data_IF_012764856463
#
_entry.id   IF_012764856463
#
_cell.length_a   1.000
_cell.length_b   1.000
_cell.length_c   1.000
_cell.angle_alpha   90.00
_cell.angle_beta   90.00
_cell.angle_gamma   90.00
#
_symmetry.space_group_name_H-M   'P 1'
#
loop_
_entity.id
_entity.type
_entity.pdbx_description
1 polymer ?
#
# COMPACT_ATOMS: atom_id res chain seq x y z
N UNK A 1 1.28 20.45 -6.87
CA UNK A 1 2.18 19.40 -6.24
C UNK A 1 1.88 18.49 -6.19
N UNK A 2 2.49 17.19 -6.71
CA UNK A 2 1.90 16.23 -7.40
C UNK A 2 1.97 15.13 -6.39
N UNK A 3 0.94 14.07 -6.50
CA UNK A 3 0.88 12.93 -5.74
C UNK A 3 2.05 11.98 -5.28
N UNK A 4 2.89 12.10 -6.18
CA UNK A 4 4.03 11.58 -5.73
C UNK A 4 4.82 12.27 -4.32
N UNK A 5 5.09 13.42 -5.22
CA UNK A 5 5.37 14.63 -3.68
C UNK A 5 5.18 14.77 -2.57
N UNK A 6 3.59 14.76 -2.63
CA UNK A 6 2.59 14.45 -1.29
C UNK A 6 3.08 13.15 -0.62
N UNK A 7 3.22 11.92 -1.20
CA UNK A 7 3.55 10.73 -0.88
C UNK A 7 4.78 10.58 -0.22
N UNK A 8 5.54 10.97 -0.95
CA UNK A 8 7.42 11.35 -0.15
C UNK A 8 7.05 11.99 0.89
N UNK A 9 6.27 12.99 0.66
CA UNK A 9 6.83 14.15 2.36
C UNK A 9 5.77 13.16 3.10
N UNK A 10 4.81 12.57 3.04
CA UNK A 10 4.18 12.17 4.32
C UNK A 10 4.87 10.69 4.41
N UNK A 11 5.55 10.61 3.81
CA UNK A 11 6.26 9.41 4.31
C UNK A 11 7.72 9.94 5.37
N UNK A 12 8.09 10.74 4.99
CA UNK A 12 9.49 11.55 5.59
C UNK A 12 8.68 11.90 7.21
N UNK A 13 7.36 12.35 7.18
CA UNK A 13 6.91 12.82 8.38
C UNK A 13 6.08 11.59 9.51
N UNK A 14 6.12 10.35 8.84
CA UNK A 14 6.30 8.94 9.53
C UNK A 14 7.78 8.60 9.78
N UNK A 15 8.75 9.36 9.41
CA UNK A 15 10.07 9.14 10.06
C UNK A 15 10.48 7.84 8.77
N UNK A 16 9.60 7.69 7.52
CA UNK A 16 10.22 6.35 6.65
C UNK A 16 11.36 7.35 5.77
N UNK A 17 12.35 7.47 6.00
CA UNK A 17 13.44 7.91 5.24
C UNK A 17 14.03 6.92 4.40
N UNK A 18 13.92 5.25 4.53
CA UNK A 18 15.06 4.27 3.56
C UNK A 18 13.46 3.17 3.30
N UNK A 19 14.12 1.90 2.60
CA UNK A 19 13.68 1.16 1.90
C UNK A 19 13.19 0.01 4.00
N UNK A 20 14.29 -0.26 4.33
CA UNK A 20 14.19 -0.92 5.46
C UNK A 20 13.01 -0.31 6.57
N UNK A 21 13.10 1.62 7.05
CA UNK A 21 12.08 1.59 7.56
C UNK A 21 10.75 1.40 6.86
N UNK A 22 11.03 1.11 5.50
CA UNK A 22 9.26 0.71 5.05
C UNK A 22 8.97 -0.35 4.98
N UNK A 23 9.78 -1.33 4.88
CA UNK A 23 9.66 -2.23 5.48
C UNK A 23 9.01 -2.43 6.87
N UNK A 24 9.60 -1.98 7.61
CA UNK A 24 9.09 -1.98 9.69
C UNK A 24 8.11 -1.55 9.09
N UNK A 25 7.45 -0.59 8.88
CA UNK A 25 6.16 0.13 8.54
C UNK A 25 5.15 -0.84 8.09
N UNK A 26 5.48 -1.13 7.38
CA UNK A 26 4.26 -2.12 6.12
C UNK A 26 3.93 -3.22 7.58
N UNK A 27 5.60 -3.93 7.57
CA UNK A 27 4.71 -4.84 8.65
C UNK A 27 4.42 -5.07 10.16
N UNK A 28 4.46 -3.51 10.55
CA UNK A 28 3.74 -3.34 12.06
C UNK A 28 2.75 -3.46 11.79
N UNK A 29 1.77 -2.84 10.22
CA UNK A 29 0.53 -2.90 10.34
C UNK A 29 -0.34 -4.38 10.16
N UNK A 30 0.22 -5.85 10.00
CA UNK A 30 0.29 -6.90 10.12
C UNK A 30 -0.14 -7.39 11.60
N UNK A 31 0.41 -6.46 12.49
CA UNK A 31 0.78 -6.78 13.88
C UNK A 31 -0.33 -5.89 14.55
N UNK A 32 -0.75 -4.84 14.37
CA UNK A 32 -1.82 -3.39 14.46
C UNK A 32 -2.98 -3.55 14.56
N UNK A 33 -3.55 -4.96 13.35
CA UNK A 33 -4.82 -5.09 12.88
C UNK A 33 -5.14 -6.92 12.48
N UNK A 34 -6.33 -6.81 12.97
CA UNK A 34 -6.92 -7.97 13.11
C UNK A 34 -7.84 -8.60 11.79
N UNK A 35 -7.69 -7.43 11.03
CA UNK A 35 -8.00 -8.43 9.33
C UNK A 35 -7.53 -7.63 8.17
N UNK A 36 -7.66 -8.73 7.52
CA UNK A 36 -6.73 -7.69 6.43
C UNK A 36 -7.23 -6.77 5.35
N UNK A 37 -8.55 -6.13 5.89
CA UNK A 37 -8.91 -5.17 5.03
C UNK A 37 -8.34 -3.80 5.19
N UNK A 38 -8.27 -3.93 7.13
CA UNK A 38 -7.87 -2.96 7.78
C UNK A 38 -6.53 -2.32 7.64
N UNK A 39 -5.52 -3.75 7.67
CA UNK A 39 -4.29 -3.14 6.54
C UNK A 39 -4.19 -2.90 5.24
N UNK A 40 -5.23 -3.37 4.53
CA UNK A 40 -5.17 -3.12 3.25
C UNK A 40 -5.28 -0.83 3.13
N UNK A 41 -6.04 -0.84 3.78
CA UNK A 41 -6.44 0.92 3.78
C UNK A 41 -5.19 1.25 4.41
N UNK A 42 -4.48 1.20 5.44
CA UNK A 42 -3.52 1.60 5.94
C UNK A 42 -2.07 1.72 5.14
N UNK A 43 -2.40 0.70 4.07
CA UNK A 43 -1.59 0.68 3.04
C UNK A 43 -1.55 1.82 1.81
N UNK A 44 -3.20 2.20 1.93
CA UNK A 44 -3.66 3.15 0.73
C UNK A 44 -3.37 4.05 1.39
N UNK A 45 -3.50 4.35 2.94
CA UNK A 45 -3.67 5.64 3.43
C UNK A 45 -1.88 6.15 3.39
N UNK A 46 -0.92 5.44 3.52
CA UNK A 46 0.47 5.51 3.09
C UNK A 46 1.35 6.13 2.04
N UNK A 47 0.14 5.26 0.97
CA UNK A 47 0.36 5.98 -0.36
C UNK A 47 -0.50 7.41 -0.84
N UNK A 48 -1.91 7.30 -0.32
CA UNK A 48 -2.46 8.72 -0.01
C UNK A 48 -2.70 9.72 1.21
N UNK A 49 -1.92 10.27 1.11
CA UNK A 49 -2.32 11.15 2.91
C UNK A 49 -3.38 12.18 3.22
N UNK A 50 -3.81 12.59 1.62
CA UNK A 50 -5.12 12.99 2.07
C UNK A 50 -6.58 12.12 2.37
N UNK A 51 -5.93 11.04 2.49
CA UNK A 51 -7.30 10.19 2.22
C UNK A 51 -8.63 10.42 2.31
N UNK A 52 -8.55 10.80 3.89
CA UNK A 52 -9.70 11.02 4.31
C UNK A 52 -10.96 12.43 3.87
N UNK A 53 -10.09 13.07 2.33
CA UNK A 53 -10.67 13.63 1.77
C UNK A 53 -10.84 13.10 0.26
N UNK A 54 -10.33 12.39 -0.14
CA UNK A 54 -10.68 11.46 -1.17
C UNK A 54 -12.48 10.97 -1.12
N UNK A 55 -12.59 10.87 -1.99
CA UNK A 55 -14.18 11.11 -2.24
C UNK A 55 -14.06 9.55 -3.66
N UNK A 56 -12.82 9.57 -4.51
CA UNK A 56 -12.80 8.69 -5.31
C UNK A 56 -11.11 8.10 -5.73
N UNK A 57 -10.88 6.94 -5.99
CA UNK A 57 -9.84 6.50 -6.32
C UNK A 57 -10.51 6.01 -8.17
N UNK A 58 -9.71 6.39 -8.68
CA UNK A 58 -9.97 5.45 -10.17
C UNK A 58 -8.80 5.02 -11.08
N UNK A 59 -8.47 3.73 -11.49
CA UNK A 59 -7.53 2.98 -11.54
C UNK A 59 -6.77 2.58 -9.99
N UNK A 60 -5.23 2.05 -10.51
CA UNK A 60 -4.83 1.87 -8.96
C UNK A 60 -3.03 2.23 -9.10
N UNK A 61 -2.50 2.57 -8.16
CA UNK A 61 -1.43 2.92 -7.82
C UNK A 61 -0.19 1.66 -7.96
N UNK A 62 0.85 2.03 -9.23
CA UNK A 62 1.59 0.80 -9.09
C UNK A 62 2.88 0.89 -8.03
N UNK A 63 3.47 -0.30 -7.97
CA UNK A 63 4.95 -0.44 -7.54
C UNK A 63 5.69 -1.15 -8.14
N UNK A 64 6.96 -1.23 -7.37
CA UNK A 64 8.00 -2.06 -7.63
C UNK A 64 7.67 -3.14 -7.46
N UNK A 65 8.59 -4.50 -8.18
CA UNK A 65 8.24 -5.92 -8.17
C UNK A 65 8.44 -6.13 -6.59
N UNK A 66 9.75 -5.80 -6.20
CA UNK A 66 9.91 -6.51 -4.95
C UNK A 66 9.19 -6.03 -3.89
N UNK A 67 9.14 -4.71 -3.73
CA UNK A 67 7.49 -3.93 -2.75
C UNK A 67 6.73 -4.49 -2.73
N UNK A 68 6.05 -5.05 -4.15
CA UNK A 68 4.95 -5.74 -4.30
C UNK A 68 4.63 -7.07 -3.57
N UNK A 69 5.66 -8.22 -3.98
CA UNK A 69 6.27 -9.54 -3.48
C UNK A 69 6.27 -9.62 -2.18
N UNK A 70 6.83 -8.32 -1.62
CA UNK A 70 6.90 -8.18 0.00
C UNK A 70 5.48 -8.21 0.74
N UNK A 71 4.71 -6.97 -0.19
CA UNK A 71 3.51 -7.26 0.82
C UNK A 71 2.79 -8.18 0.58
N UNK A 72 2.79 -9.30 -0.81
CA UNK A 72 1.72 -9.84 -0.65
C UNK A 72 1.98 -11.12 0.05
N UNK A 73 3.40 -11.39 0.09
CA UNK A 73 4.04 -12.56 1.29
C UNK A 73 3.20 -12.82 2.70
N UNK A 74 3.46 -11.24 3.10
CA UNK A 74 2.75 -10.45 4.35
C UNK A 74 1.33 -10.79 4.90
N UNK A 75 0.38 -10.50 3.58
CA UNK A 75 -0.83 -10.64 3.61
C UNK A 75 -0.69 -12.34 3.29
N UNK A 76 -0.05 -12.77 2.82
CA UNK A 76 -0.05 -15.00 2.87
C UNK A 76 0.13 -14.92 4.19
N UNK A 77 1.33 -14.69 4.99
CA UNK A 77 1.43 -15.00 6.48
C UNK A 77 0.51 -14.83 7.48
N UNK A 78 -0.04 -13.44 6.95
CA UNK A 78 -1.29 -13.13 7.78
C UNK A 78 -2.59 -14.07 7.67
N UNK A 79 -2.74 -13.73 6.21
CA UNK A 79 -4.67 -14.66 6.18
C UNK A 79 -4.04 -16.47 6.27
N UNK A 80 -2.80 -16.92 6.41
CA UNK A 80 -3.00 -18.26 6.70
C UNK A 80 -3.42 -18.51 8.46
N UNK A 81 -3.06 -17.63 9.25
CA UNK A 81 -3.35 -17.87 10.44
C UNK A 81 -4.56 -17.16 11.01
N UNK A 82 -5.46 -16.16 10.31
CA UNK A 82 -6.45 -15.17 10.71
C UNK A 82 -7.63 -15.83 9.89
N UNK A 83 -7.31 -15.96 8.53
CA UNK A 83 -8.27 -16.06 7.60
C UNK A 83 -8.41 -17.74 6.78
N UNK A 84 -8.21 -18.85 7.06
CA UNK A 84 -7.64 -20.41 6.39
C UNK A 84 -8.82 -20.58 5.65
N UNK A 85 -9.66 -20.15 5.70
CA UNK A 85 -11.44 -20.20 4.29
C UNK A 85 -10.95 -19.42 3.43
N UNK A 86 -10.06 -18.52 3.04
CA UNK A 86 -9.86 -17.81 2.22
C UNK A 86 -8.47 -17.84 1.04
N UNK A 87 -8.24 -17.29 -0.21
CA UNK A 87 -7.34 -17.46 -0.99
C UNK A 87 -5.88 -16.62 -0.21
N UNK A 88 -4.82 -17.16 0.74
CA UNK A 88 -4.10 -16.38 0.91
C UNK A 88 -3.40 -15.30 0.23
N UNK A 89 -3.60 -14.27 0.87
CA UNK A 89 -3.17 -13.01 -0.11
C UNK A 89 -4.05 -12.49 -0.68
N UNK A 90 -5.18 -12.95 -1.03
CA UNK A 90 -6.55 -12.58 -1.92
C UNK A 90 -6.40 -11.05 -2.52
N UNK A 91 -6.58 -10.30 -1.00
CA UNK A 91 -7.12 -8.60 -0.57
C UNK A 91 -5.99 -8.68 -1.29
N UNK A 92 -4.61 -8.52 -0.86
CA UNK A 92 -3.89 -7.72 -2.05
C UNK A 92 -3.79 -8.04 -3.62
N UNK A 93 -4.12 -9.25 -3.47
CA UNK A 93 -3.61 -9.41 -5.47
C UNK A 93 -4.96 -9.22 -6.06
N UNK A 94 -6.31 -9.01 -5.45
CA UNK A 94 -7.47 -8.46 -5.56
C UNK A 94 -7.34 -7.11 -6.13
N UNK A 95 -7.07 -5.91 -4.84
CA UNK A 95 -7.60 -5.06 -4.36
C UNK A 95 -6.11 -4.18 -4.43
N UNK A 96 -5.23 -4.42 -4.08
CA UNK A 96 -3.70 -3.98 -3.37
C UNK A 96 -3.46 -3.20 -4.90
N UNK A 97 -2.07 -2.80 -4.91
CA UNK A 97 -1.07 -1.89 -5.83
C UNK A 97 -1.14 -2.53 -7.78
N UNK A 98 -0.60 -2.37 -8.13
CA UNK A 98 -0.60 -3.21 -9.67
C UNK A 98 1.14 -3.34 -9.56
N UNK A 99 1.83 -4.03 -10.11
CA UNK A 99 2.97 -4.44 -10.22
C UNK A 99 3.53 -3.38 -11.33
N UNK A 100 4.43 -2.48 -11.32
CA UNK A 100 5.10 -1.69 -12.38
C UNK A 100 6.39 -2.38 -12.78
N UNK A 101 7.22 -2.81 -13.57
CA UNK A 101 8.56 -3.38 -13.90
C UNK A 101 8.93 -2.40 -14.46
N UNK A 102 9.20 -0.98 -14.86
CA UNK A 102 9.65 -0.31 -15.53
C UNK A 102 10.16 0.61 -13.96
N UNK A 103 9.60 0.76 -12.88
CA UNK A 103 9.78 1.09 -11.54
C UNK A 103 10.67 0.55 -10.85
N UNK A 104 11.47 1.35 -10.13
CA UNK A 104 12.45 0.88 -8.65
C UNK A 104 11.27 -0.07 -8.08
N UNK A 105 12.56 -1.24 -7.91
CA UNK A 105 11.90 -2.29 -6.95
C UNK A 105 11.22 -1.45 -5.49
N UNK A 106 11.32 -0.88 -4.67
CA UNK A 106 10.87 0.06 -3.95
C UNK A 106 10.15 1.32 -4.31
N UNK A 107 9.70 1.80 -5.78
CA UNK A 107 9.24 3.15 -6.14
C UNK A 107 7.66 3.04 -5.81
N UNK A 108 6.84 3.67 -5.93
CA UNK A 108 5.72 4.08 -5.99
C UNK A 108 5.17 5.12 -7.40
N UNK A 109 4.27 4.20 -7.94
CA UNK A 109 4.12 5.55 -9.19
C UNK A 109 2.04 5.69 -9.29
N UNK A 110 1.81 6.69 -9.36
CA UNK A 110 0.25 6.63 -9.44
C UNK A 110 -0.10 7.39 -10.88
N UNK A 111 0.44 7.20 -12.13
CA UNK A 111 0.31 7.45 -13.49
C UNK A 111 -0.68 6.59 -13.60
N UNK A 112 -1.32 5.56 -13.38
CA UNK A 112 -2.88 5.34 -13.98
C UNK A 112 -3.34 5.17 -12.76
N UNK A 113 -3.88 6.38 -12.07
CA UNK A 113 -4.59 6.51 -10.92
C UNK A 113 -4.89 7.99 -10.77
N UNK A 114 -6.12 8.17 -11.16
CA UNK A 114 -6.97 9.45 -10.73
C UNK A 114 -7.96 9.51 -9.47
N UNK A 115 -7.38 11.02 -8.94
CA UNK A 115 -7.88 10.61 -7.12
C UNK A 115 -8.85 12.34 -7.32
N UNK A 116 -10.05 11.58 -7.18
CA UNK A 116 -11.36 13.07 -7.07
C UNK A 116 -11.28 13.44 -5.04
N UNK A 117 -11.25 14.13 -5.07
CA UNK A 117 -11.46 15.05 -3.40
C UNK A 117 -13.33 14.95 -3.21
N UNK A 118 -13.06 15.18 -2.27
CA UNK A 118 -14.55 15.56 -1.50
C UNK A 118 -14.88 17.15 -1.96
N UNK A 119 -16.23 17.58 -2.22
CA UNK A 119 -16.00 19.22 -2.79
C UNK A 119 -16.26 19.99 -1.90
#
# INVERSE_FOLDING_TARGET
MTLKTKCRRHWKSLGISNTERLKDFIAALFVEHEHQKDVLIEIYKLAFPEWDRISKIRGYPEIGNEMWSYICRLFQEFDHDHHPDCMPGGAWMNTGFSVNKDLGDWDISFGNCTIQYES
#
